data_IF_336832345739
#
_entry.id   IF_336832345739
#
_cell.length_a   1.000
_cell.length_b   1.000
_cell.length_c   1.000
_cell.angle_alpha   90.00
_cell.angle_beta   90.00
_cell.angle_gamma   90.00
#
_symmetry.space_group_name_H-M   'P 1'
#
loop_
_entity.id
_entity.type
_entity.pdbx_description
1 polymer ?
#
# COMPACT_ATOMS: atom_id res chain seq x y z
N UNK A 1 32.54 47.37 24.57
CA UNK A 1 30.92 47.84 24.31
C UNK A 1 30.47 47.18 24.50
N UNK A 2 29.43 46.78 25.50
CA UNK A 2 28.16 47.81 25.57
C UNK A 2 27.18 47.48 24.63
N UNK A 3 26.16 46.89 24.29
CA UNK A 3 24.64 46.49 24.83
C UNK A 3 23.82 45.57 23.78
N UNK A 4 22.56 45.45 24.28
CA UNK A 4 22.33 45.07 24.93
C UNK A 4 20.90 43.62 24.90
N UNK A 5 20.59 43.08 25.85
CA UNK A 5 19.41 42.16 25.43
C UNK A 5 17.84 42.72 25.39
N UNK A 6 17.14 41.79 24.05
CA UNK A 6 15.38 42.04 24.22
C UNK A 6 14.81 41.05 24.48
N UNK A 7 14.20 41.33 25.34
CA UNK A 7 13.26 39.89 25.70
C UNK A 7 12.05 40.47 25.30
N UNK A 8 11.31 39.02 24.75
CA UNK A 8 9.83 39.23 24.11
C UNK A 8 9.29 38.04 24.94
N UNK A 9 7.92 38.24 25.26
CA UNK A 9 6.70 37.71 26.39
C UNK A 9 6.12 37.78 24.68
N UNK A 10 5.63 36.30 24.94
CA UNK A 10 4.49 35.62 24.39
C UNK A 10 3.75 34.83 25.19
N UNK A 11 2.16 35.71 25.41
CA UNK A 11 1.51 35.27 26.66
C UNK A 11 0.80 33.77 26.05
N UNK A 12 0.63 33.19 27.50
CA UNK A 12 -0.04 31.43 27.51
C UNK A 12 -1.67 32.15 26.94
N UNK A 13 -2.34 31.26 26.13
CA UNK A 13 -3.24 31.31 25.60
C UNK A 13 -3.47 29.70 26.03
N UNK A 14 -4.40 29.06 27.19
CA UNK A 14 -4.63 27.81 27.31
C UNK A 14 -6.48 27.29 26.41
N UNK A 15 -5.41 26.29 25.64
CA UNK A 15 -6.58 25.76 25.51
C UNK A 15 -7.44 24.61 26.48
N UNK A 16 -8.88 25.10 26.61
CA UNK A 16 -9.69 24.32 27.41
C UNK A 16 -10.21 23.62 26.63
N UNK A 17 -9.78 21.84 26.21
CA UNK A 17 -10.43 20.95 25.90
C UNK A 17 -11.36 20.50 26.43
N UNK A 18 -12.46 20.66 26.25
CA UNK A 18 -14.41 19.93 26.99
C UNK A 18 -14.17 18.30 26.67
N UNK A 19 -14.42 17.65 28.12
CA UNK A 19 -13.94 16.43 27.84
C UNK A 19 -15.05 15.59 27.04
N UNK A 20 -15.36 14.61 26.46
CA UNK A 20 -16.57 13.70 26.15
C UNK A 20 -16.08 12.99 26.97
N UNK A 21 -18.03 12.08 27.28
CA UNK A 21 -18.61 11.47 28.23
C UNK A 21 -18.11 10.09 28.26
N UNK A 22 -17.46 9.57 29.14
CA UNK A 22 -16.93 8.24 29.43
C UNK A 22 -18.17 7.25 29.35
N UNK A 23 -17.85 6.22 28.23
CA UNK A 23 -18.92 5.05 28.26
C UNK A 23 -18.53 3.99 29.88
N UNK A 24 -19.81 3.49 29.81
CA UNK A 24 -19.63 2.77 31.08
C UNK A 24 -19.61 1.29 30.67
N UNK A 25 -19.22 0.30 31.42
CA UNK A 25 -18.89 -1.02 30.99
C UNK A 25 -20.29 -1.66 31.36
N UNK A 26 -20.21 -3.29 30.73
CA UNK A 26 -21.07 -4.09 30.84
C UNK A 26 -20.96 -5.24 30.79
N UNK A 27 -20.96 -5.94 32.07
CA UNK A 27 -20.10 -6.74 32.14
C UNK A 27 -20.64 -8.59 31.62
N UNK A 28 -19.49 -9.69 31.78
CA UNK A 28 -19.83 -10.39 30.24
C UNK A 28 -21.02 -11.93 31.40
N UNK A 29 -21.45 -12.93 30.98
CA UNK A 29 -21.20 -13.88 30.14
C UNK A 29 -22.34 -14.99 30.50
N UNK A 30 -22.32 -16.17 30.27
CA UNK A 30 -21.24 -17.07 29.18
C UNK A 30 -22.01 -17.79 28.12
N UNK A 31 -21.48 -18.65 27.45
CA UNK A 31 -21.34 -19.69 26.67
C UNK A 31 -22.27 -20.82 26.37
N UNK A 32 -22.44 -20.81 25.40
CA UNK A 32 -23.02 -22.13 25.30
C UNK A 32 -22.59 -23.00 23.81
N UNK A 33 -21.78 -24.26 23.82
CA UNK A 33 -21.72 -25.60 23.00
C UNK A 33 -22.24 -25.25 21.57
N UNK A 34 -21.40 -25.48 20.61
CA UNK A 34 -21.79 -26.38 19.22
C UNK A 34 -22.50 -27.79 19.03
N UNK A 35 -23.29 -27.75 18.02
CA UNK A 35 -23.60 -28.94 17.48
C UNK A 35 -23.38 -28.86 15.83
N UNK A 36 -23.23 -30.02 15.43
CA UNK A 36 -22.80 -30.14 13.90
C UNK A 36 -23.80 -31.13 13.35
N UNK A 37 -24.39 -31.11 12.06
CA UNK A 37 -25.14 -31.51 11.45
C UNK A 37 -25.58 -31.40 9.73
N UNK A 38 -24.38 -32.25 9.06
CA UNK A 38 -24.56 -32.45 7.66
C UNK A 38 -26.30 -32.66 7.28
N UNK A 39 -26.40 -32.29 6.05
CA UNK A 39 -27.03 -33.20 4.69
C UNK A 39 -26.91 -32.23 3.48
N UNK A 40 -26.95 -32.84 2.74
CA UNK A 40 -26.90 -32.96 0.94
C UNK A 40 -27.94 -32.14 0.54
N UNK A 41 -27.59 -31.00 -0.79
CA UNK A 41 -27.77 -31.08 -1.70
C UNK A 41 -29.49 -30.99 -2.43
N UNK A 42 -30.09 -30.33 -2.55
CA UNK A 42 -30.93 -29.91 -4.16
C UNK A 42 -30.97 -28.61 -4.07
N UNK A 43 -30.31 -28.42 -5.50
CA UNK A 43 -30.55 -26.98 -5.91
C UNK A 43 -31.96 -26.25 -5.95
N UNK A 44 -32.66 -25.51 -5.70
CA UNK A 44 -33.80 -24.70 -6.40
C UNK A 44 -33.17 -23.86 -7.37
N UNK A 45 -33.89 -23.40 -8.26
CA UNK A 45 -33.46 -21.97 -9.36
C UNK A 45 -32.91 -20.86 -8.80
N UNK A 46 -32.35 -20.44 -9.54
CA UNK A 46 -31.48 -18.68 -9.72
C UNK A 46 -33.06 -17.70 -9.04
N UNK A 47 -32.28 -17.10 -7.67
CA UNK A 47 -33.02 -16.36 -7.65
C UNK A 47 -33.13 -15.02 -8.98
N UNK A 48 -34.21 -14.17 -8.84
CA UNK A 48 -34.32 -13.18 -9.40
C UNK A 48 -33.76 -12.04 -8.96
N UNK A 49 -33.29 -11.10 -9.73
CA UNK A 49 -33.02 -10.18 -8.79
C UNK A 49 -33.68 -9.19 -7.66
N UNK A 50 -34.18 -9.64 -6.37
CA UNK A 50 -35.11 -9.04 -5.71
C UNK A 50 -34.27 -7.96 -4.95
N UNK A 51 -34.85 -6.81 -5.24
CA UNK A 51 -34.27 -5.47 -4.47
C UNK A 51 -34.28 -5.43 -3.35
N UNK A 52 -33.70 -4.33 -2.47
CA UNK A 52 -33.57 -4.22 -1.09
C UNK A 52 -34.89 -4.22 -0.06
N UNK A 53 -34.18 -5.28 0.03
CA UNK A 53 -35.56 -5.96 1.00
C UNK A 53 -35.81 -4.96 2.57
N UNK A 54 -37.07 -4.42 2.15
CA UNK A 54 -38.02 -4.13 3.17
C UNK A 54 -37.65 -3.98 4.39
N UNK A 55 -36.97 -3.03 5.39
CA UNK A 55 -37.70 -1.77 6.19
C UNK A 55 -38.44 -0.65 5.55
N UNK A 56 -39.86 -1.05 5.32
CA UNK A 56 -41.14 0.55 5.27
C UNK A 56 -40.21 0.84 6.76
N UNK A 57 -39.43 1.93 6.06
CA UNK A 57 -39.87 3.83 6.85
C UNK A 57 -41.10 4.25 6.18
N UNK A 58 -41.99 4.47 7.26
CA UNK A 58 -43.63 5.24 6.66
C UNK A 58 -43.57 6.33 6.39
N UNK A 59 -43.59 6.91 4.88
CA UNK A 59 -43.32 8.43 4.66
C UNK A 59 -42.21 8.97 4.02
N UNK A 60 -41.08 8.65 3.65
CA UNK A 60 -39.93 9.61 3.33
C UNK A 60 -40.27 10.23 2.58
N UNK A 61 -41.09 12.00 2.67
CA UNK A 61 -41.20 12.76 2.16
C UNK A 61 -40.32 13.21 0.70
N UNK A 62 -40.97 13.53 -0.39
CA UNK A 62 -40.43 13.19 -1.40
C UNK A 62 -39.35 14.49 -1.35
N UNK A 63 -38.25 14.08 -2.32
CA UNK A 63 -37.06 14.67 -2.18
C UNK A 63 -37.49 15.84 -2.87
N UNK A 64 -37.49 16.98 -3.47
CA UNK A 64 -37.93 18.21 -4.00
C UNK A 64 -36.36 18.44 -4.51
N UNK A 65 -36.19 18.15 -5.91
CA UNK A 65 -35.08 18.69 -6.91
C UNK A 65 -34.84 20.05 -6.94
N UNK A 66 -33.17 20.68 -6.39
CA UNK A 66 -32.99 22.24 -6.47
C UNK A 66 -32.92 22.84 -7.53
N UNK A 67 -32.79 23.49 -7.54
CA UNK A 67 -32.34 24.19 -8.98
C UNK A 67 -30.91 23.81 -9.41
N UNK A 68 -31.07 23.18 -10.74
CA UNK A 68 -29.49 22.92 -11.46
C UNK A 68 -29.46 21.62 -11.20
N UNK A 69 -29.68 20.62 -11.02
CA UNK A 69 -29.57 19.20 -10.84
C UNK A 69 -29.75 18.68 -12.24
N UNK A 70 -28.70 17.47 -12.14
CA UNK A 70 -28.48 16.57 -13.19
C UNK A 70 -29.57 15.92 -13.68
N UNK A 71 -29.18 15.17 -14.42
CA UNK A 71 -30.15 13.98 -15.31
C UNK A 71 -30.26 12.49 -14.93
N UNK A 72 -29.25 12.54 -13.60
CA UNK A 72 -29.07 11.53 -12.63
C UNK A 72 -30.09 11.46 -11.50
N UNK A 73 -30.75 12.45 -11.00
CA UNK A 73 -31.13 13.08 -10.18
C UNK A 73 -33.10 12.38 -10.55
N UNK A 74 -33.84 12.03 -9.43
CA UNK A 74 -33.14 12.16 -8.12
C UNK A 74 -32.43 10.54 -7.53
N UNK A 75 -30.91 11.16 -7.15
CA UNK A 75 -30.26 10.03 -6.34
C UNK A 75 -29.88 10.52 -5.20
N UNK A 76 -30.69 11.25 -4.41
CA UNK A 76 -30.27 11.88 -3.02
C UNK A 76 -30.44 11.23 -1.37
N UNK A 77 -30.95 9.43 -1.86
CA UNK A 77 -30.92 8.25 -0.98
C UNK A 77 -30.23 7.36 -1.56
N UNK A 78 -29.90 6.39 -0.69
CA UNK A 78 -29.04 5.06 -1.12
C UNK A 78 -29.92 4.41 -1.73
N UNK A 79 -31.94 4.38 -1.88
CA UNK A 79 -32.60 3.23 -2.67
C UNK A 79 -32.80 4.08 -3.90
N UNK A 80 -32.23 5.27 -4.35
CA UNK A 80 -32.31 5.96 -5.50
C UNK A 80 -31.48 6.12 -5.72
N UNK A 81 -30.09 5.63 -6.05
CA UNK A 81 -28.73 5.22 -6.40
C UNK A 81 -28.90 5.38 -7.83
N UNK A 82 -28.22 6.28 -8.63
CA UNK A 82 -28.34 6.27 -10.10
C UNK A 82 -27.54 5.27 -10.26
N UNK A 83 -27.73 3.89 -11.37
CA UNK A 83 -26.80 2.94 -11.57
C UNK A 83 -26.12 3.84 -12.74
N UNK A 84 -24.74 3.36 -12.37
CA UNK A 84 -22.98 3.35 -13.12
C UNK A 84 -22.41 1.96 -13.10
N UNK A 85 -21.21 2.18 -13.93
CA UNK A 85 -19.99 1.44 -13.90
C UNK A 85 -18.86 1.26 -13.95
N UNK A 86 -17.76 0.65 -13.79
CA UNK A 86 -16.68 0.81 -14.72
C UNK A 86 -16.63 1.53 -15.90
N UNK A 87 -15.91 2.46 -15.66
CA UNK A 87 -15.67 3.32 -17.15
C UNK A 87 -16.66 4.88 -17.26
N UNK A 88 -17.45 4.99 -16.13
CA UNK A 88 -18.37 5.91 -15.92
C UNK A 88 -17.14 7.16 -16.13
N UNK A 89 -17.72 8.01 -16.67
CA UNK A 89 -16.92 9.63 -16.75
C UNK A 89 -18.21 10.48 -16.95
N UNK A 90 -18.06 11.14 -16.11
CA UNK A 90 -19.48 12.59 -16.29
C UNK A 90 -18.99 13.88 -15.56
N UNK A 91 -18.96 14.88 -16.02
CA UNK A 91 -18.19 16.64 -15.54
C UNK A 91 -19.41 17.26 -15.40
N UNK A 92 -20.74 17.36 -15.95
CA UNK A 92 -21.86 17.58 -15.61
C UNK A 92 -22.85 17.15 -14.56
N UNK A 93 -22.07 16.68 -13.76
CA UNK A 93 -23.07 16.22 -12.03
C UNK A 93 -23.44 17.21 -11.07
N UNK A 94 -24.33 17.78 -10.65
CA UNK A 94 -24.86 18.22 -9.68
C UNK A 94 -25.53 18.74 -8.31
N UNK A 95 -24.55 18.70 -6.95
CA UNK A 95 -25.07 18.05 -6.05
C UNK A 95 -25.71 19.81 -5.13
N UNK A 96 -26.62 18.80 -4.74
CA UNK A 96 -27.65 19.89 -4.28
C UNK A 96 -27.29 20.15 -2.57
N UNK A 97 -27.74 21.52 -2.33
CA UNK A 97 -27.48 21.88 -1.03
C UNK A 97 -27.72 21.04 0.40
N UNK A 98 -27.19 20.35 1.03
CA UNK A 98 -27.68 19.43 2.47
C UNK A 98 -27.67 18.02 1.82
N UNK A 99 -27.47 18.12 0.85
CA UNK A 99 -27.81 16.45 -0.13
C UNK A 99 -26.59 15.53 -0.17
N UNK A 100 -26.72 14.40 -0.41
CA UNK A 100 -25.71 13.58 -0.75
C UNK A 100 -25.89 13.11 -1.97
N UNK A 101 -25.47 12.76 -2.93
CA UNK A 101 -25.77 12.18 -4.13
C UNK A 101 -25.38 10.64 -3.93
N UNK A 102 -25.76 9.69 -4.44
CA UNK A 102 -25.87 8.37 -4.37
C UNK A 102 -25.99 7.89 -5.52
N UNK A 103 -24.62 6.67 -5.86
CA UNK A 103 -24.86 5.73 -7.34
C UNK A 103 -24.39 4.02 -6.70
N UNK A 104 -25.21 3.95 -7.48
CA UNK A 104 -25.29 2.03 -7.80
C UNK A 104 -24.11 1.78 -8.45
N UNK A 105 -23.04 1.02 -7.93
CA UNK A 105 -22.23 0.26 -8.50
C UNK A 105 -21.80 -1.00 -8.85
N UNK A 106 -22.40 -1.79 -9.45
CA UNK A 106 -22.08 -3.57 -9.22
C UNK A 106 -20.97 -3.96 -9.79
N UNK A 107 -20.38 -4.41 -8.58
CA UNK A 107 -18.84 -4.95 -8.60
C UNK A 107 -18.74 -6.35 -8.29
N UNK A 108 -17.63 -7.32 -9.09
CA UNK A 108 -17.49 -9.25 -8.82
C UNK A 108 -16.85 -8.99 -7.63
N UNK A 109 -16.32 -9.92 -6.70
CA UNK A 109 -15.54 -10.31 -5.41
C UNK A 109 -14.01 -9.80 -5.98
N UNK A 110 -13.14 -9.60 -5.48
CA UNK A 110 -12.00 -9.23 -5.79
C UNK A 110 -12.09 -7.47 -6.86
N UNK A 111 -13.26 -7.56 -7.41
CA UNK A 111 -13.01 -6.56 -8.60
C UNK A 111 -12.37 -5.16 -8.03
N UNK A 112 -11.65 -4.85 -8.73
CA UNK A 112 -10.96 -3.30 -8.28
C UNK A 112 -11.53 -2.17 -9.05
N UNK A 113 -11.70 -1.09 -8.61
CA UNK A 113 -12.12 -0.08 -9.10
C UNK A 113 -11.25 1.21 -8.40
N UNK A 114 -10.81 2.58 -9.48
CA UNK A 114 -10.44 3.61 -8.85
C UNK A 114 -11.23 4.64 -8.90
N UNK A 115 -12.33 5.13 -7.93
CA UNK A 115 -13.35 6.56 -8.05
C UNK A 115 -12.14 7.45 -7.95
N UNK A 116 -12.44 8.88 -8.40
CA UNK A 116 -11.77 9.86 -8.78
C UNK A 116 -12.98 10.94 -8.71
N UNK A 117 -13.36 11.97 -7.98
CA UNK A 117 -14.03 12.93 -7.88
C UNK A 117 -13.29 14.46 -8.21
N UNK A 118 -13.80 15.24 -8.68
CA UNK A 118 -13.20 17.00 -8.99
C UNK A 118 -14.67 17.62 -8.83
N UNK A 119 -14.83 18.78 -8.01
CA UNK A 119 -15.78 19.45 -7.74
C UNK A 119 -14.98 21.23 -8.85
N UNK A 120 -16.14 21.76 -9.25
CA UNK A 120 -16.04 22.99 -10.14
C UNK A 120 -17.05 23.71 -9.59
N UNK A 121 -16.22 24.88 -8.75
CA UNK A 121 -14.57 25.36 -8.68
C UNK A 121 -14.27 24.33 -7.60
N UNK A 122 -12.83 24.39 -7.80
CA UNK A 122 -12.22 22.94 -6.72
C UNK A 122 -12.03 23.18 -5.64
N UNK A 123 -12.61 24.86 -5.12
CA UNK A 123 -12.22 25.06 -3.46
C UNK A 123 -13.56 24.98 -2.73
N UNK A 124 -14.55 23.83 -3.74
CA UNK A 124 -15.96 23.29 -2.82
C UNK A 124 -15.60 21.91 -2.33
N UNK A 125 -15.46 21.87 -0.82
CA UNK A 125 -15.31 20.65 -0.25
C UNK A 125 -16.63 19.34 0.07
N UNK A 126 -15.91 18.74 -0.75
CA UNK A 126 -16.93 17.51 -1.36
C UNK A 126 -16.35 16.26 -1.13
N UNK A 127 -16.87 15.50 -0.43
CA UNK A 127 -16.29 14.24 -0.20
C UNK A 127 -16.79 13.16 -0.66
N UNK A 128 -16.24 11.74 -0.78
CA UNK A 128 -16.24 11.04 -1.76
C UNK A 128 -15.93 9.73 -0.47
N UNK A 129 -17.19 8.31 -0.90
CA UNK A 129 -17.19 7.23 -0.21
C UNK A 129 -17.65 6.04 -1.10
N UNK A 130 -17.09 4.70 -0.34
CA UNK A 130 -17.37 3.64 -1.21
C UNK A 130 -18.56 3.13 -0.06
N UNK A 131 -20.17 2.66 0.48
CA UNK A 131 -21.10 2.23 1.24
C UNK A 131 -21.10 0.69 0.53
N UNK A 132 -21.15 -0.30 1.47
CA UNK A 132 -22.03 -1.30 1.37
C UNK A 132 -23.14 -1.14 0.87
N UNK A 133 -24.11 -2.56 0.56
CA UNK A 133 -25.58 -2.51 0.11
C UNK A 133 -26.75 -1.97 1.60
N UNK A 134 -25.80 -2.12 3.11
CA UNK A 134 -26.41 -1.86 3.77
C UNK A 134 -26.44 -0.18 4.25
N UNK A 135 -25.03 0.37 3.81
CA UNK A 135 -24.98 1.89 3.90
C UNK A 135 -24.10 1.89 4.79
N UNK A 136 -23.39 0.89 5.07
CA UNK A 136 -21.85 0.76 6.11
C UNK A 136 -20.91 1.49 5.53
N UNK A 137 -20.12 2.28 5.89
CA UNK A 137 -18.87 2.66 4.62
C UNK A 137 -17.48 1.89 5.03
N UNK A 138 -17.40 1.76 3.74
CA UNK A 138 -15.95 0.84 3.33
C UNK A 138 -14.64 1.39 3.46
N UNK A 139 -14.62 2.53 2.71
CA UNK A 139 -13.57 3.88 2.14
C UNK A 139 -14.43 4.80 1.93
N UNK A 140 -13.24 5.79 2.27
CA UNK A 140 -13.78 7.40 2.03
C UNK A 140 -12.34 7.94 1.86
N UNK A 141 -12.34 9.36 1.51
CA UNK A 141 -11.91 10.30 0.83
C UNK A 141 -12.30 11.73 1.37
N UNK A 142 -11.81 12.35 2.31
CA UNK A 142 -12.21 13.62 2.83
C UNK A 142 -11.10 14.55 2.80
N UNK A 143 -10.97 15.43 2.08
CA UNK A 143 -10.03 16.11 1.75
C UNK A 143 -10.88 17.82 1.66
N UNK A 144 -9.88 18.72 1.99
CA UNK A 144 -10.82 20.23 2.60
C UNK A 144 -10.84 20.43 1.31
N UNK A 145 -10.73 20.50 0.04
CA UNK A 145 -10.94 20.95 -1.75
C UNK A 145 -11.75 19.47 -1.91
N UNK A 146 -12.43 20.19 -3.35
CA UNK A 146 -13.35 19.09 -4.06
C UNK A 146 -12.70 18.13 -4.83
N UNK A 147 -11.07 17.81 -4.69
CA UNK A 147 -10.44 16.45 -5.68
C UNK A 147 -10.24 15.12 -4.28
N UNK A 148 -11.20 14.53 -4.87
CA UNK A 148 -11.26 13.45 -3.79
C UNK A 148 -10.55 11.88 -4.78
N UNK A 149 -9.79 10.83 -4.62
CA UNK A 149 -9.37 10.13 -5.32
C UNK A 149 -9.53 8.49 -4.20
N UNK A 150 -9.92 7.43 -4.55
CA UNK A 150 -9.97 6.11 -3.49
C UNK A 150 -9.46 5.17 -4.25
N UNK A 151 -8.91 4.27 -4.20
CA UNK A 151 -8.62 2.65 -4.65
C UNK A 151 -9.89 1.66 -3.76
N UNK A 152 -10.81 0.60 -4.99
CA UNK A 152 -11.46 0.24 -3.51
C UNK A 152 -11.67 -1.43 -4.13
N UNK A 153 -11.23 -2.77 -3.56
CA UNK A 153 -11.56 -3.58 -3.79
C UNK A 153 -12.31 -4.30 -3.36
N UNK A 154 -13.84 -5.21 -4.47
CA UNK A 154 -14.80 -5.11 -3.48
C UNK A 154 -14.69 -6.39 -2.63
N UNK A 155 -14.90 -6.80 -1.31
CA UNK A 155 -14.70 -8.03 -0.68
C UNK A 155 -15.29 -9.10 -1.30
N UNK A 156 -16.15 -8.87 -1.98
CA UNK A 156 -17.53 -9.67 -2.19
C UNK A 156 -18.14 -9.17 -3.31
N UNK A 157 -19.19 -9.83 -4.70
CA UNK A 157 -20.01 -9.44 -4.99
C UNK A 157 -20.91 -9.03 -4.94
N UNK A 158 -21.27 -8.00 -5.39
CA UNK A 158 -22.91 -7.09 -5.05
C UNK A 158 -22.70 -6.06 -5.34
N UNK A 159 -23.74 -4.90 -5.30
CA UNK A 159 -24.00 -3.52 -4.82
C UNK A 159 -23.26 -2.74 -4.14
N UNK A 160 -22.28 -1.70 -4.78
CA UNK A 160 -21.85 -1.07 -3.58
C UNK A 160 -22.30 0.20 -4.14
N UNK A 161 -22.57 1.59 -2.84
CA UNK A 161 -23.05 2.67 -2.97
C UNK A 161 -21.77 3.63 -3.39
N UNK A 162 -21.69 4.27 -4.07
CA UNK A 162 -20.85 5.65 -3.81
C UNK A 162 -21.64 6.89 -3.25
N UNK A 163 -21.13 7.52 -2.68
CA UNK A 163 -21.81 8.66 -2.01
C UNK A 163 -20.75 9.95 -2.10
N UNK A 164 -21.00 10.77 -2.69
CA UNK A 164 -20.43 12.08 -2.67
C UNK A 164 -21.53 13.04 -2.05
N UNK A 165 -20.43 13.68 -0.91
CA UNK A 165 -21.22 14.88 0.29
C UNK A 165 -20.55 15.77 -0.18
N UNK A 166 -21.59 16.91 0.09
CA UNK A 166 -20.91 18.23 0.32
C UNK A 166 -20.81 18.73 2.15
N UNK A 167 -19.47 19.47 2.50
CA UNK A 167 -19.18 19.64 3.76
C UNK A 167 -20.31 20.96 3.86
N UNK A 168 -21.15 21.04 5.08
CA UNK A 168 -21.91 22.26 5.11
C UNK A 168 -23.14 22.49 4.19
N UNK A 169 -23.29 21.52 3.42
CA UNK A 169 -24.29 22.21 2.34
C UNK A 169 -23.42 23.26 1.13
N UNK A 170 -22.66 23.18 0.49
CA UNK A 170 -22.11 23.70 -0.34
C UNK A 170 -22.76 22.44 -1.49
N UNK A 171 -22.57 23.61 -2.70
CA UNK A 171 -23.02 23.49 -3.92
C UNK A 171 -22.18 23.60 -5.09
N UNK A 172 -22.09 22.51 -5.68
CA UNK A 172 -21.01 22.65 -6.68
C UNK A 172 -21.29 21.36 -8.64
N UNK A 173 -21.16 22.60 -9.21
CA UNK A 173 -20.96 20.92 -10.71
C UNK A 173 -19.51 20.17 -10.06
N UNK A 174 -19.55 19.12 -10.33
CA UNK A 174 -18.37 17.77 -10.37
C UNK A 174 -18.42 17.14 -11.33
N UNK A 175 -17.20 16.66 -11.50
CA UNK A 175 -16.90 15.65 -12.26
C UNK A 175 -16.58 13.83 -11.72
N UNK A 176 -17.48 12.82 -11.97
CA UNK A 176 -17.08 12.10 -11.31
C UNK A 176 -16.45 10.67 -12.10
N UNK A 177 -15.72 10.17 -12.11
CA UNK A 177 -14.94 9.13 -12.78
C UNK A 177 -15.08 7.52 -12.07
N UNK A 178 -15.29 6.66 -12.74
CA UNK A 178 -14.93 5.56 -12.10
C UNK A 178 -14.28 4.12 -13.01
N UNK A 179 -12.84 4.65 -12.99
CA UNK A 179 -11.97 3.52 -14.02
C UNK A 179 -11.42 2.57 -13.26
N UNK A 180 -12.12 1.47 -13.92
CA UNK A 180 -11.51 -0.14 -13.45
C UNK A 180 -10.01 -0.58 -13.32
N UNK A 181 -10.04 -0.91 -12.30
CA UNK A 181 -8.43 -0.92 -11.35
C UNK A 181 -8.19 -1.94 -12.32
N UNK A 182 -6.77 -2.07 -12.04
CA UNK A 182 -5.96 -3.73 -13.03
C UNK A 182 -4.51 -3.67 -12.41
N UNK A 183 -3.92 -4.90 -12.19
CA UNK A 183 -2.83 -4.83 -12.05
C UNK A 183 -2.02 -5.71 -13.38
N UNK A 184 -3.06 -5.99 -14.22
CA UNK A 184 -2.25 -7.10 -15.23
C UNK A 184 -3.52 -6.59 -16.41
N UNK A 185 -2.58 -6.47 -17.64
CA UNK A 185 -3.40 -5.93 -19.58
C UNK A 185 -4.77 -7.09 -19.54
N UNK A 186 -5.05 -8.66 -18.51
CA UNK A 186 -5.82 -9.74 -18.94
C UNK A 186 -7.13 -9.20 -18.05
N UNK A 187 -6.71 -8.33 -17.42
CA UNK A 187 -8.25 -7.45 -16.59
C UNK A 187 -8.78 -6.12 -17.06
N UNK A 188 -8.16 -5.77 -17.89
CA UNK A 188 -8.77 -4.99 -18.94
C UNK A 188 -9.51 -5.11 -20.41
N UNK A 189 -10.07 -4.29 -21.05
CA UNK A 189 -10.62 -4.56 -22.30
C UNK A 189 -9.93 -5.09 -23.27
N UNK A 190 -10.22 -5.50 -24.92
CA UNK A 190 -9.19 -5.69 -25.55
C UNK A 190 -8.36 -4.52 -26.26
N UNK A 191 -8.63 -3.52 -26.15
CA UNK A 191 -8.38 -1.85 -26.34
C UNK A 191 -7.82 -0.87 -25.28
N UNK A 192 -7.88 -1.94 -23.87
CA UNK A 192 -6.74 -1.24 -23.13
C UNK A 192 -5.35 -2.04 -22.75
N UNK A 193 -4.40 -1.29 -21.86
CA UNK A 193 -3.61 -1.43 -20.56
C UNK A 193 -3.23 -1.28 -19.40
N UNK A 194 -3.26 -2.15 -19.04
CA UNK A 194 -3.11 -1.46 -16.85
C UNK A 194 -1.70 -0.37 -17.52
N UNK A 195 -2.33 0.58 -16.65
CA UNK A 195 -1.04 1.49 -16.49
C UNK A 195 -0.83 1.25 -15.07
N UNK A 196 0.36 0.88 -14.99
CA UNK A 196 0.80 -0.50 -13.47
C UNK A 196 0.81 0.46 -12.53
N UNK A 197 1.52 2.05 -12.51
CA UNK A 197 1.40 3.31 -11.40
C UNK A 197 0.11 3.73 -10.62
N UNK A 198 -0.97 3.79 -12.20
CA UNK A 198 -2.18 4.45 -11.63
C UNK A 198 -2.89 3.26 -11.08
N UNK A 199 -2.84 1.85 -11.42
CA UNK A 199 -3.30 0.61 -11.63
C UNK A 199 -4.52 0.41 -12.45
N UNK A 200 -4.56 1.67 -13.03
CA UNK A 200 -6.15 1.62 -13.86
C UNK A 200 -5.94 1.55 -15.37
N UNK A 201 -7.27 0.58 -15.99
CA UNK A 201 -7.11 0.46 -17.44
C UNK A 201 -7.45 1.81 -17.98
N UNK A 202 -6.24 2.07 -19.07
CA UNK A 202 -6.30 3.18 -19.62
C UNK A 202 -6.70 2.88 -21.66
N UNK A 203 -7.23 3.32 -22.19
CA UNK A 203 -6.89 3.21 -23.79
C UNK A 203 -5.84 3.14 -24.21
N UNK A 204 -5.44 1.78 -25.18
CA UNK A 204 -3.47 1.90 -25.64
C UNK A 204 -4.13 1.53 -27.30
N UNK A 205 -3.59 2.12 -27.82
CA UNK A 205 -3.26 2.10 -29.54
C UNK A 205 -1.83 2.35 -29.84
N UNK A 206 -1.15 0.69 -29.65
CA UNK A 206 0.16 0.76 -30.34
C UNK A 206 0.93 1.63 -31.13
N UNK A 207 1.85 2.47 -30.71
CA UNK A 207 2.60 3.39 -32.02
C UNK A 207 3.46 2.67 -33.25
N UNK A 208 3.28 3.48 -33.79
CA UNK A 208 4.29 3.32 -35.45
C UNK A 208 5.56 2.40 -35.29
N UNK A 209 6.01 3.16 -34.24
CA UNK A 209 7.45 2.66 -33.57
C UNK A 209 7.80 1.68 -32.40
N UNK A 210 8.86 1.88 -32.36
CA UNK A 210 9.09 0.60 -31.03
C UNK A 210 9.51 -0.83 -32.14
N UNK A 211 9.23 -1.44 -32.73
CA UNK A 211 9.32 -2.26 -33.90
C UNK A 211 10.28 -3.51 -33.26
N UNK A 212 10.56 -3.95 -33.37
CA UNK A 212 11.64 -4.88 -33.17
C UNK A 212 12.16 -6.70 -33.38
N UNK A 213 12.90 -7.15 -32.56
CA UNK A 213 12.68 -8.48 -33.03
C UNK A 213 11.88 -9.37 -32.16
N UNK A 214 11.92 -8.73 -30.78
CA UNK A 214 10.79 -9.38 -30.08
C UNK A 214 9.56 -9.58 -30.08
N UNK A 215 8.90 -8.54 -30.59
CA UNK A 215 7.65 -7.88 -31.20
C UNK A 215 6.24 -9.32 -31.40
N UNK A 216 5.18 -9.30 -30.66
CA UNK A 216 4.52 -8.40 -29.87
C UNK A 216 5.01 -8.72 -28.77
N UNK A 217 5.34 -7.51 -27.76
CA UNK A 217 5.55 -8.11 -26.83
C UNK A 217 5.29 -6.66 -25.72
N UNK A 218 4.43 -5.85 -26.04
CA UNK A 218 3.54 -4.84 -25.81
C UNK A 218 2.46 -4.85 -24.70
N UNK A 219 1.99 -6.11 -24.28
CA UNK A 219 1.31 -6.66 -23.71
C UNK A 219 1.92 -8.03 -22.17
N UNK A 220 1.33 -8.03 -21.18
CA UNK A 220 1.70 -8.47 -20.12
C UNK A 220 1.60 -10.15 -20.48
N UNK A 221 0.63 -10.38 -20.91
CA UNK A 221 0.37 -11.97 -21.45
C UNK A 221 1.68 -12.39 -22.69
N UNK A 222 1.86 -11.25 -23.48
CA UNK A 222 2.96 -11.67 -24.47
C UNK A 222 4.67 -11.36 -24.02
N UNK A 223 5.00 -11.03 -23.22
CA UNK A 223 5.79 -10.76 -22.45
C UNK A 223 7.27 -11.61 -23.09
N UNK A 224 8.11 -11.14 -23.22
CA UNK A 224 9.30 -11.90 -23.66
C UNK A 224 10.13 -12.63 -23.03
N UNK A 225 10.80 -14.20 -23.21
CA UNK A 225 11.10 -14.65 -21.94
C UNK A 225 12.71 -14.04 -22.30
N UNK A 226 12.83 -13.13 -20.48
CA UNK A 226 14.50 -12.98 -20.46
C UNK A 226 15.21 -14.73 -19.84
N UNK A 227 16.01 -14.88 -21.19
CA UNK A 227 16.74 -15.88 -20.21
C UNK A 227 18.09 -15.57 -20.02
N UNK A 228 19.32 -16.33 -20.73
CA UNK A 228 20.54 -16.64 -20.02
C UNK A 228 21.58 -15.49 -21.54
N UNK A 229 21.23 -14.30 -21.27
CA UNK A 229 22.05 -13.35 -22.43
C UNK A 229 21.34 -12.17 -22.72
N UNK A 230 22.22 -10.91 -22.95
CA UNK A 230 21.69 -9.46 -23.38
C UNK A 230 20.50 -9.65 -24.07
N UNK A 231 19.43 -8.64 -24.24
CA UNK A 231 18.49 -9.05 -25.26
C UNK A 231 18.29 -7.13 -25.68
N UNK A 232 18.42 -7.83 -26.89
CA UNK A 232 18.67 -5.80 -27.90
C UNK A 232 17.19 -5.93 -28.09
N UNK A 233 16.71 -4.28 -28.05
CA UNK A 233 15.48 -4.15 -28.46
C UNK A 233 15.41 -2.41 -28.79
N UNK A 234 14.25 -1.67 -28.99
CA UNK A 234 13.97 -0.54 -29.37
C UNK A 234 12.72 -0.08 -28.97
N UNK A 235 12.66 1.17 -28.29
CA UNK A 235 11.91 1.48 -27.55
C UNK A 235 11.06 2.65 -28.23
N UNK A 236 10.08 3.46 -27.88
CA UNK A 236 9.28 4.89 -28.00
C UNK A 236 8.36 4.74 -27.16
N UNK A 237 8.23 6.48 -26.91
CA UNK A 237 6.73 6.74 -25.78
C UNK A 237 5.65 6.45 -26.28
N UNK A 238 5.34 5.24 -27.29
CA UNK A 238 4.31 4.74 -27.71
C UNK A 238 4.14 3.46 -27.92
N UNK A 239 5.09 2.84 -26.95
CA UNK A 239 5.54 1.36 -27.08
C UNK A 239 5.41 0.72 -25.57
N UNK A 240 5.62 -0.35 -25.39
CA UNK A 240 5.51 -0.83 -23.91
C UNK A 240 6.59 -2.40 -24.54
N UNK A 241 7.78 -2.75 -24.00
CA UNK A 241 8.26 -3.60 -23.63
C UNK A 241 8.06 -4.23 -23.11
N UNK A 242 7.69 -5.88 -22.63
CA UNK A 242 7.25 -6.35 -21.49
C UNK A 242 8.45 -7.86 -21.51
N UNK A 243 9.09 -8.29 -20.50
CA UNK A 243 10.06 -9.07 -20.43
C UNK A 243 9.33 -9.99 -18.96
N UNK A 244 9.64 -11.14 -19.35
CA UNK A 244 9.06 -12.58 -18.36
C UNK A 244 10.57 -12.97 -18.05
N UNK A 245 10.63 -13.38 -16.40
CA UNK A 245 11.59 -13.82 -15.77
C UNK A 245 11.20 -14.52 -14.71
N UNK A 246 11.67 -16.33 -15.05
CA UNK A 246 11.04 -17.31 -13.82
C UNK A 246 12.29 -17.14 -12.89
N UNK A 247 11.51 -16.93 -11.62
CA UNK A 247 12.43 -17.29 -10.33
C UNK A 247 12.15 -17.99 -9.37
N UNK A 248 13.14 -18.44 -9.15
CA UNK A 248 12.65 -19.93 -7.85
C UNK A 248 13.03 -19.07 -6.53
N UNK A 249 12.19 -19.90 -5.58
CA UNK A 249 12.01 -19.33 -3.90
C UNK A 249 13.47 -19.09 -3.32
N UNK A 250 13.52 -18.11 -3.23
CA UNK A 250 14.70 -17.42 -2.52
C UNK A 250 16.04 -16.76 -2.87
N UNK A 251 15.79 -17.14 -4.35
CA UNK A 251 16.67 -16.35 -5.44
C UNK A 251 16.44 -14.73 -5.64
N UNK A 252 17.46 -14.23 -5.75
CA UNK A 252 18.12 -12.87 -6.04
C UNK A 252 18.00 -12.52 -7.15
N UNK A 253 17.57 -11.61 -8.13
CA UNK A 253 17.69 -11.19 -9.62
C UNK A 253 17.28 -10.06 -9.83
N UNK A 254 18.94 -8.81 -10.35
CA UNK A 254 18.56 -7.93 -10.87
C UNK A 254 18.66 -8.03 -11.97
N UNK A 255 17.69 -6.77 -13.17
CA UNK A 255 17.75 -6.82 -14.05
C UNK A 255 17.66 -5.07 -14.45
N UNK A 256 18.79 -5.09 -15.57
CA UNK A 256 19.17 -3.98 -15.81
C UNK A 256 19.01 -3.38 -16.94
N UNK A 257 18.68 -2.45 -17.42
CA UNK A 257 18.81 -2.03 -19.12
C UNK A 257 19.33 -0.35 -19.20
N UNK A 258 20.10 -0.95 -20.54
CA UNK A 258 21.08 -0.14 -20.69
C UNK A 258 20.81 0.91 -22.13
N UNK A 259 20.76 1.63 -22.12
CA UNK A 259 20.19 2.63 -23.42
C UNK A 259 20.75 3.58 -24.15
N UNK A 260 20.25 4.12 -25.28
CA UNK A 260 21.23 5.25 -26.18
C UNK A 260 21.51 6.67 -24.78
N UNK A 261 22.54 7.31 -24.83
CA UNK A 261 22.59 8.26 -23.70
C UNK A 261 21.71 9.52 -24.25
N UNK A 262 20.96 10.07 -23.37
CA UNK A 262 20.28 11.61 -23.28
C UNK A 262 19.09 10.89 -23.30
N UNK A 263 18.51 9.65 -23.25
CA UNK A 263 17.04 9.48 -23.16
C UNK A 263 16.49 9.12 -22.10
N UNK A 264 15.48 9.12 -21.70
CA UNK A 264 14.76 8.40 -20.76
C UNK A 264 14.09 7.26 -20.54
N UNK A 265 14.62 6.17 -20.46
CA UNK A 265 13.92 5.03 -20.08
C UNK A 265 13.43 4.42 -19.14
N UNK A 266 12.18 4.41 -18.56
CA UNK A 266 12.24 3.76 -17.30
C UNK A 266 11.60 1.91 -17.52
N UNK A 267 12.37 1.50 -16.46
CA UNK A 267 12.08 0.13 -15.90
C UNK A 267 11.24 0.07 -14.26
N UNK A 268 10.30 -0.87 -14.64
CA UNK A 268 8.81 -1.63 -13.94
C UNK A 268 9.73 -2.45 -13.59
N UNK A 269 8.78 -3.64 -12.22
CA UNK A 269 9.01 -5.19 -11.79
C UNK A 269 8.37 -5.41 -11.17
N UNK A 270 7.00 -6.02 -11.31
CA UNK A 270 5.74 -6.91 -11.34
C UNK A 270 5.83 -8.50 -10.67
N UNK A 271 5.73 -8.45 -9.69
CA UNK A 271 5.24 -9.34 -9.07
C UNK A 271 4.32 -10.96 -10.17
N UNK A 272 4.20 -11.81 -9.25
CA UNK A 272 3.67 -12.85 -9.89
C UNK A 272 1.63 -12.60 -10.02
N UNK A 273 1.40 -11.74 -9.06
CA UNK A 273 0.61 -11.32 -8.68
C UNK A 273 0.15 -10.30 -9.31
N UNK A 274 0.52 -9.75 -10.24
CA UNK A 274 0.64 -8.38 -11.08
C UNK A 274 1.21 -7.04 -9.77
N UNK A 275 1.80 -7.19 -8.84
CA UNK A 275 1.85 -6.22 -7.53
C UNK A 275 3.44 -5.52 -8.22
N UNK A 276 3.99 -4.38 -8.17
CA UNK A 276 5.04 -3.72 -8.69
C UNK A 276 5.68 -4.11 -7.26
N UNK A 277 6.97 -4.61 -7.54
CA UNK A 277 8.01 -4.78 -6.38
C UNK A 277 9.14 -4.15 -6.18
N UNK A 278 9.45 -3.35 -7.74
CA UNK A 278 10.36 -2.36 -7.77
C UNK A 278 9.88 -1.82 -9.19
N UNK A 279 10.73 -0.32 -9.28
CA UNK A 279 10.89 0.33 -9.82
C UNK A 279 11.56 1.21 -9.89
N UNK A 280 12.51 1.84 -11.42
CA UNK A 280 13.61 2.71 -11.55
C UNK A 280 12.65 3.73 -12.44
N UNK A 281 12.52 4.61 -12.02
CA UNK A 281 11.94 5.90 -12.99
C UNK A 281 13.03 7.38 -13.27
N UNK A 282 13.83 6.82 -13.19
CA UNK A 282 15.01 7.88 -13.20
C UNK A 282 15.44 8.32 -14.42
N UNK A 283 16.58 8.94 -14.33
CA UNK A 283 17.55 9.14 -16.05
C UNK A 283 18.81 8.28 -15.72
N UNK A 284 19.12 7.35 -14.61
CA UNK A 284 20.12 6.74 -14.66
C UNK A 284 20.40 5.48 -15.74
N UNK A 285 21.87 5.66 -16.20
CA UNK A 285 22.05 4.68 -17.07
C UNK A 285 23.22 3.68 -16.61
N UNK A 286 23.26 2.35 -16.62
CA UNK A 286 21.78 1.90 -16.95
C UNK A 286 20.83 1.91 -15.72
N UNK A 287 19.79 1.64 -16.09
CA UNK A 287 18.55 1.48 -15.10
C UNK A 287 18.34 0.22 -13.89
N UNK A 288 17.94 -0.11 -13.60
CA UNK A 288 18.06 -1.68 -12.72
C UNK A 288 16.91 -1.49 -11.67
N UNK A 289 16.27 -2.34 -11.81
CA UNK A 289 15.11 -2.82 -10.65
C UNK A 289 15.84 -4.08 -10.20
N UNK A 290 15.39 -4.94 -8.82
CA UNK A 290 16.17 -6.16 -8.16
C UNK A 290 14.84 -6.59 -7.30
N UNK A 291 14.32 -7.86 -8.00
CA UNK A 291 13.98 -9.00 -7.01
C UNK A 291 15.11 -9.83 -6.07
N UNK A 292 14.58 -9.24 -4.69
CA UNK A 292 15.70 -9.81 -3.60
C UNK A 292 15.12 -11.40 -2.66
N UNK A 293 15.68 -11.82 -3.02
CA UNK A 293 15.29 -13.23 -2.21
C UNK A 293 13.60 -13.77 -2.58
N UNK A 294 13.15 -13.95 -3.76
CA UNK A 294 11.49 -13.95 -3.68
C UNK A 294 11.10 -14.61 -4.21
N UNK A 295 9.66 -15.12 -3.81
CA UNK A 295 9.17 -15.85 -4.03
C UNK A 295 9.25 -16.72 -5.21
N UNK A 296 9.29 -18.07 -5.18
CA UNK A 296 8.78 -18.56 -6.83
C UNK A 296 7.55 -17.94 -7.93
N UNK A 297 8.23 -18.00 -9.12
CA UNK A 297 6.88 -17.28 -9.41
C UNK A 297 7.25 -17.16 -11.62
N UNK A 298 6.73 -16.39 -11.76
CA UNK A 298 7.08 -15.52 -13.06
C UNK A 298 7.11 -14.46 -12.73
N UNK A 299 7.85 -13.45 -12.98
CA UNK A 299 7.70 -11.79 -12.52
C UNK A 299 8.09 -10.90 -14.17
N UNK A 300 7.73 -10.06 -13.98
CA UNK A 300 7.31 -9.39 -15.53
C UNK A 300 8.38 -8.01 -14.67
N UNK A 301 9.12 -7.85 -16.15
CA UNK A 301 10.15 -6.29 -16.62
C UNK A 301 9.56 -5.73 -17.42
N UNK A 302 8.87 -4.56 -17.00
CA UNK A 302 8.81 -3.62 -18.07
C UNK A 302 9.62 -2.32 -19.07
N UNK A 303 9.72 -2.09 -19.61
CA UNK A 303 10.78 -1.21 -20.42
C UNK A 303 9.82 -0.20 -21.39
N UNK A 304 9.84 1.21 -20.49
CA UNK A 304 8.94 2.46 -21.71
C UNK A 304 9.54 3.22 -21.18
N UNK A 305 9.34 4.04 -22.32
CA UNK A 305 9.82 5.74 -22.75
C UNK A 305 8.55 6.57 -21.73
N UNK A 306 8.75 7.72 -20.66
CA UNK A 306 8.23 8.42 -20.77
C UNK A 306 8.33 9.73 -21.77
N UNK A 307 7.04 10.42 -21.41
CA UNK A 307 6.91 11.48 -22.76
C UNK A 307 4.98 11.17 -23.89
N UNK A 308 5.33 12.09 -24.34
CA UNK A 308 4.70 12.23 -25.73
C UNK A 308 4.98 12.99 -26.90
N UNK A 309 7.01 12.90 -26.83
CA UNK A 309 7.13 13.29 -27.39
C UNK A 309 7.01 12.66 -28.90
N UNK A 310 8.06 13.00 -30.01
CA UNK A 310 8.30 11.97 -31.34
C UNK A 310 8.60 11.07 -31.38
N UNK A 311 7.79 10.16 -32.14
CA UNK A 311 7.98 8.50 -32.24
C UNK A 311 9.22 8.42 -32.77
N UNK A 312 10.65 8.11 -32.05
CA UNK A 312 12.33 7.96 -32.54
C UNK A 312 12.49 6.92 -31.31
N UNK A 313 12.51 5.96 -32.14
CA UNK A 313 13.19 4.67 -31.55
C UNK A 313 14.50 5.15 -30.55
N UNK A 314 14.39 4.43 -29.44
CA UNK A 314 16.04 4.16 -28.69
C UNK A 314 15.96 3.00 -29.11
N UNK A 315 17.52 2.14 -29.30
CA UNK A 315 17.65 1.14 -28.55
C UNK A 315 18.58 1.08 -27.18
N UNK A 316 18.40 -0.09 -27.29
CA UNK A 316 18.15 -0.27 -25.52
C UNK A 316 19.21 -2.06 -25.51
N UNK A 317 19.69 -2.49 -24.51
CA UNK A 317 19.81 -3.69 -23.94
C UNK A 317 19.43 -3.94 -22.50
N UNK A 318 18.84 -5.39 -22.16
CA UNK A 318 18.45 -5.84 -20.92
C UNK A 318 19.81 -6.79 -21.06
N UNK A 319 19.08 -6.53 -19.56
CA UNK A 319 20.79 -7.65 -18.78
C UNK A 319 20.10 -8.56 -17.74
N UNK A 320 20.19 -9.50 -17.62
CA UNK A 320 19.76 -10.65 -16.13
C UNK A 320 21.17 -10.56 -15.04
N UNK A 321 21.56 -10.55 -14.10
CA UNK A 321 21.89 -10.96 -13.11
C UNK A 321 21.36 -12.05 -11.90
N UNK A 322 21.11 -13.06 -11.97
CA UNK A 322 21.09 -13.93 -11.31
C UNK A 322 21.49 -14.67 -9.60
N UNK A 323 21.39 -14.19 -8.81
CA UNK A 323 22.27 -15.07 -7.79
C UNK A 323 21.34 -15.65 -6.70
N UNK A 324 21.69 -16.82 -6.97
CA UNK A 324 21.05 -17.96 -5.43
C UNK A 324 21.40 -17.85 -4.26
N UNK A 325 20.50 -17.81 -3.12
CA UNK A 325 20.83 -17.85 -1.58
C UNK A 325 19.77 -17.24 -0.96
N UNK A 326 19.09 -17.75 0.04
CA UNK A 326 18.29 -17.46 0.94
C UNK A 326 18.39 -16.28 1.61
N UNK A 327 17.26 -15.55 1.96
CA UNK A 327 17.28 -14.43 3.02
C UNK A 327 17.77 -15.25 4.27
N UNK A 328 17.89 -14.29 5.20
CA UNK A 328 18.68 -15.10 6.84
C UNK A 328 17.56 -14.10 7.42
N UNK A 329 16.92 -12.88 7.25
CA UNK A 329 16.53 -12.13 8.39
C UNK A 329 15.69 -11.10 7.59
N UNK A 330 14.94 -10.85 8.17
CA UNK A 330 13.70 -9.77 7.57
C UNK A 330 13.95 -8.56 7.36
N UNK A 331 15.22 -8.04 7.20
CA UNK A 331 15.99 -7.09 6.63
C UNK A 331 16.69 -7.37 5.04
N UNK A 332 17.03 -8.69 4.89
CA UNK A 332 17.13 -9.33 3.54
C UNK A 332 16.29 -8.98 2.22
N UNK A 333 15.04 -8.94 3.31
CA UNK A 333 14.23 -8.39 2.28
C UNK A 333 13.25 -6.99 2.43
N UNK A 334 14.48 -6.06 1.56
CA UNK A 334 13.92 -4.89 1.21
C UNK A 334 12.70 -4.29 -0.03
N UNK A 335 12.64 -5.20 -0.33
CA UNK A 335 11.29 -5.01 -1.95
C UNK A 335 9.84 -4.87 -1.18
N UNK A 336 9.29 -3.80 -1.90
CA UNK A 336 7.98 -3.26 -1.72
C UNK A 336 6.88 -4.27 -1.58
N UNK A 337 6.59 -4.97 -0.32
CA UNK A 337 5.80 -5.75 0.12
C UNK A 337 5.86 -7.08 0.58
N UNK A 338 7.29 -7.60 0.35
CA UNK A 338 7.62 -9.18 1.26
C UNK A 338 8.73 -8.68 2.17
N UNK A 339 8.34 -8.09 3.23
CA UNK A 339 8.90 -7.61 3.97
C UNK A 339 9.57 -8.79 5.14
N UNK A 340 9.10 -9.74 4.75
CA UNK A 340 9.32 -11.05 6.07
C UNK A 340 10.04 -12.15 5.24
N UNK A 341 11.19 -12.66 6.44
CA UNK A 341 11.95 -13.63 5.82
C UNK A 341 11.92 -15.25 6.22
N UNK A 342 10.59 -15.64 5.29
CA UNK A 342 10.11 -16.93 6.08
C UNK A 342 10.91 -18.24 5.04
N UNK A 343 11.76 -19.20 5.93
CA UNK A 343 11.84 -20.19 5.35
C UNK A 343 13.41 -19.77 4.16
N UNK A 344 13.47 -18.72 4.42
CA UNK A 344 14.60 -18.52 3.10
C UNK A 344 14.27 -17.64 1.77
N UNK A 345 12.67 -17.54 2.11
CA UNK A 345 12.32 -16.39 0.91
C UNK A 345 11.45 -15.19 1.66
N UNK A 346 11.10 -14.63 0.99
CA UNK A 346 10.92 -12.95 1.58
C UNK A 346 9.26 -12.93 1.06
N UNK A 347 8.48 -12.85 1.79
CA UNK A 347 7.01 -13.31 2.28
C UNK A 347 6.04 -11.75 2.38
N UNK A 348 5.04 -11.80 1.59
CA UNK A 348 4.37 -10.51 2.34
C UNK A 348 3.46 -10.69 4.02
N UNK A 349 3.78 -10.00 4.46
CA UNK A 349 2.98 -10.04 5.68
C UNK A 349 1.65 -10.78 6.00
N UNK A 350 0.91 -12.00 6.49
CA UNK A 350 -0.15 -12.60 5.58
C UNK A 350 -1.47 -11.68 6.36
N UNK A 351 -1.35 -10.66 6.99
CA UNK A 351 -2.90 -10.38 8.06
C UNK A 351 -3.77 -8.84 7.58
N UNK A 352 -2.61 -7.95 6.77
CA UNK A 352 -2.36 -6.45 5.77
C UNK A 352 -3.65 -5.66 6.54
N UNK A 353 -3.23 -5.45 8.11
CA UNK A 353 -4.04 -4.30 8.78
C UNK A 353 -4.62 -4.93 10.13
N UNK A 354 -4.01 -6.12 10.52
CA UNK A 354 -5.04 -6.91 11.36
C UNK A 354 -3.77 -7.50 12.27
N UNK A 355 -2.50 -7.59 12.23
CA UNK A 355 -1.17 -8.03 13.21
C UNK A 355 -1.56 -7.92 14.28
N UNK A 356 -1.54 -8.05 15.49
CA UNK A 356 -1.63 -7.78 16.58
C UNK A 356 -0.11 -6.88 17.29
N UNK A 357 0.15 -5.99 18.58
CA UNK A 357 1.39 -5.56 18.63
C UNK A 357 2.09 -7.00 18.73
N UNK A 358 3.61 -6.62 18.31
CA UNK A 358 4.82 -7.82 18.54
C UNK A 358 4.39 -8.49 17.23
N UNK A 359 3.13 -8.67 16.65
CA UNK A 359 3.10 -9.69 15.23
C UNK A 359 4.43 -8.99 14.18
N UNK A 360 4.51 -9.54 13.21
CA UNK A 360 5.84 -8.81 12.01
C UNK A 360 4.85 -8.12 11.06
N UNK A 361 5.64 -7.00 10.39
CA UNK A 361 4.82 -6.67 9.99
C UNK A 361 5.99 -5.14 8.91
N UNK A 362 5.54 -5.00 7.72
CA UNK A 362 6.58 -4.09 6.74
C UNK A 362 5.91 -2.59 6.51
N UNK A 363 5.07 -2.64 6.74
CA UNK A 363 4.12 -1.33 6.98
C UNK A 363 3.28 -0.92 8.01
N UNK A 364 2.57 0.51 8.16
CA UNK A 364 2.07 0.64 9.38
C UNK A 364 0.99 -0.25 9.02
N UNK A 365 0.31 0.38 7.84
CA UNK A 365 -1.12 -0.36 7.02
C UNK A 365 -0.87 -1.98 7.30
N UNK A 366 -0.06 -2.33 7.98
CA UNK A 366 0.07 -4.31 8.16
C UNK A 366 -0.87 -4.29 9.51
N UNK A 367 -0.20 -3.16 10.49
CA UNK A 367 -0.58 -3.38 11.87
C UNK A 367 -1.90 -2.93 12.62
N UNK A 368 -2.82 -3.51 13.37
CA UNK A 368 -3.99 -3.65 13.48
C UNK A 368 -4.23 -2.11 14.72
N UNK A 369 -4.93 -1.82 14.55
CA UNK A 369 -5.67 -0.30 15.58
C UNK A 369 -4.92 -0.57 17.05
N UNK A 370 -4.27 -1.72 17.81
CA UNK A 370 -3.94 -1.56 18.90
C UNK A 370 -2.57 -1.30 18.97
N UNK A 371 -1.70 -0.79 17.65
CA UNK A 371 -0.18 -0.54 17.31
C UNK A 371 -0.52 0.64 16.57
N UNK A 372 0.51 1.51 17.24
CA UNK A 372 1.00 2.70 16.16
C UNK A 372 1.49 2.60 15.27
N UNK A 373 2.38 2.03 15.01
CA UNK A 373 2.98 1.88 13.80
C UNK A 373 3.85 0.03 13.53
N UNK A 374 4.47 0.16 12.36
CA UNK A 374 5.34 -0.72 12.10
C UNK A 374 7.00 -0.34 12.28
N UNK A 375 7.37 -0.99 13.26
CA UNK A 375 8.90 -0.64 13.86
C UNK A 375 9.54 -1.31 12.78
N UNK A 376 10.59 -0.75 11.98
CA UNK A 376 11.36 -0.96 11.16
C UNK A 376 12.67 -1.62 11.89
N UNK A 377 13.38 -2.54 12.05
CA UNK A 377 14.36 -3.06 12.64
C UNK A 377 15.79 -2.41 12.37
N UNK A 378 16.86 -1.79 13.11
CA UNK A 378 17.93 -1.61 12.34
C UNK A 378 18.81 -2.35 12.37
N UNK A 379 19.94 -2.57 11.14
CA UNK A 379 20.81 -3.69 11.12
C UNK A 379 21.37 -4.57 12.33
N UNK A 380 20.83 -5.88 12.88
CA UNK A 380 20.99 -6.19 13.81
C UNK A 380 20.21 -6.64 14.68
N UNK A 381 19.21 -5.76 14.54
CA UNK A 381 18.03 -5.55 15.95
C UNK A 381 16.48 -6.31 15.70
N UNK A 382 15.57 -6.15 16.20
CA UNK A 382 14.71 -6.91 16.30
C UNK A 382 14.05 -7.01 14.96
N UNK A 383 13.17 -8.03 14.37
CA UNK A 383 12.38 -8.30 13.57
C UNK A 383 11.55 -7.01 12.81
N UNK A 384 11.01 -6.57 11.99
CA UNK A 384 10.02 -5.79 12.01
C UNK A 384 8.73 -6.02 12.81
N UNK A 385 8.66 -5.09 13.83
CA UNK A 385 6.93 -5.58 14.47
C UNK A 385 6.15 -4.57 14.70
N UNK A 386 5.14 -5.04 14.44
CA UNK A 386 3.81 -3.73 15.24
C UNK A 386 3.92 -3.41 16.29
N UNK A 387 4.30 -2.00 16.08
CA UNK A 387 4.81 -1.67 18.30
C UNK A 387 3.94 -0.37 18.74
N UNK A 388 3.80 -0.23 19.81
CA UNK A 388 3.54 1.06 19.93
C UNK A 388 4.22 1.71 20.87
N UNK A 389 4.15 3.19 21.15
CA UNK A 389 4.86 3.96 22.52
C UNK A 389 4.59 3.33 23.76
N UNK A 390 5.79 3.44 24.52
CA UNK A 390 5.28 2.72 25.96
C UNK A 390 6.54 3.57 26.78
N UNK A 391 5.88 3.81 28.05
CA UNK A 391 6.21 4.82 29.48
C UNK A 391 6.68 3.41 30.29
N UNK A 392 6.45 2.30 30.27
CA UNK A 392 6.58 1.66 31.14
C UNK A 392 6.82 0.07 30.68
N UNK A 393 7.23 -0.81 31.49
CA UNK A 393 6.85 -2.57 30.72
C UNK A 393 5.34 -3.03 30.66
N UNK A 394 4.65 -2.69 31.78
CA UNK A 394 3.34 -2.58 31.83
C UNK A 394 2.52 -2.42 30.42
N UNK A 395 2.85 -1.40 29.80
CA UNK A 395 2.44 -1.12 28.78
C UNK A 395 2.76 -1.90 27.14
N UNK A 396 3.61 -2.99 27.38
CA UNK A 396 4.12 -3.84 26.66
C UNK A 396 3.09 -5.65 26.81
N UNK A 397 2.34 -5.19 27.82
CA UNK A 397 2.30 -6.75 28.26
C UNK A 397 1.29 -7.83 27.11
N UNK A 398 0.84 -7.39 26.34
CA UNK A 398 -0.03 -7.99 25.68
C UNK A 398 0.45 -8.84 24.30
N UNK A 399 2.31 -8.08 23.99
CA UNK A 399 3.21 -8.66 23.13
C UNK A 399 3.44 -10.16 23.49
N UNK A 400 2.79 -10.31 23.38
CA UNK A 400 3.06 -12.54 23.46
C UNK A 400 3.22 -13.06 24.88
N UNK A 401 3.20 -12.06 25.97
CA UNK A 401 3.62 -12.45 27.56
C UNK A 401 5.03 -11.81 27.88
N UNK A 402 6.03 -11.51 27.27
CA UNK A 402 7.19 -11.03 27.12
C UNK A 402 7.94 -9.66 26.52
N UNK A 403 6.97 -8.85 26.40
CA UNK A 403 7.54 -7.43 25.86
C UNK A 403 7.81 -6.55 26.93
N UNK A 404 8.80 -5.87 26.46
CA UNK A 404 9.53 -4.86 27.26
C UNK A 404 9.48 -3.76 26.46
N UNK A 405 9.83 -2.56 27.69
CA UNK A 405 9.59 -0.71 27.06
C UNK A 405 11.23 -0.50 26.65
N UNK A 406 11.87 -0.33 25.34
CA UNK A 406 13.14 -0.48 25.35
C UNK A 406 12.46 1.18 24.41
N UNK A 407 14.20 1.71 24.67
CA UNK A 407 14.82 3.09 23.92
C UNK A 407 15.43 2.24 22.78
N UNK A 408 14.50 3.25 21.38
CA UNK A 408 14.82 2.81 20.32
C UNK A 408 14.78 4.19 19.82
N UNK A 409 16.07 4.38 18.67
CA UNK A 409 15.64 6.18 18.03
C UNK A 409 15.60 6.86 19.30
N UNK A 410 16.03 6.93 20.20
CA UNK A 410 15.28 8.10 20.96
C UNK A 410 13.66 7.97 21.64
N UNK A 411 12.74 7.35 21.20
CA UNK A 411 11.35 7.22 21.62
C UNK A 411 11.70 5.68 22.32
N UNK A 412 10.38 5.19 23.29
CA UNK A 412 10.09 4.30 24.06
C UNK A 412 9.16 3.45 22.88
N UNK A 413 9.17 2.69 22.84
CA UNK A 413 8.61 1.30 22.43
C UNK A 413 8.63 -0.08 22.70
N UNK A 414 7.17 -0.52 22.68
CA UNK A 414 7.50 -1.70 23.05
C UNK A 414 8.30 -2.83 21.69
N UNK A 415 8.73 -3.79 22.42
CA UNK A 415 9.66 -4.78 22.01
C UNK A 415 9.68 -6.23 22.25
N UNK A 416 10.30 -7.39 21.48
CA UNK A 416 9.96 -8.44 22.30
C UNK A 416 11.61 -8.24 23.17
N UNK A 417 11.56 -9.55 23.71
CA UNK A 417 12.63 -9.72 24.43
C UNK A 417 13.96 -10.40 23.46
N UNK A 418 14.76 -9.67 23.52
CA UNK A 418 16.25 -10.54 23.02
C UNK A 418 16.52 -11.66 23.31
N UNK A 419 16.60 -12.78 22.50
CA UNK A 419 17.56 -14.20 23.44
C UNK A 419 18.84 -13.86 22.92
N UNK A 420 19.66 -13.44 21.78
CA UNK A 420 20.54 -13.54 21.46
C UNK A 420 21.18 -12.19 21.15
N UNK A 421 22.28 -11.67 20.64
CA UNK A 421 22.97 -10.53 20.27
C UNK A 421 22.40 -10.03 18.75
N UNK A 422 22.00 -10.96 18.25
CA UNK A 422 21.61 -10.83 16.72
C UNK A 422 20.09 -10.13 16.63
N UNK A 423 18.88 -10.32 18.09
CA UNK A 423 18.33 -9.85 18.37
C UNK A 423 18.32 -8.18 18.48
N UNK A 424 19.39 -7.93 18.61
CA UNK A 424 19.87 -6.48 19.43
C UNK A 424 20.72 -5.85 17.77
N UNK A 425 20.17 -4.41 18.10
CA UNK A 425 20.97 -3.31 16.74
C UNK A 425 22.37 -3.48 16.97
N UNK A 426 23.39 -3.57 15.75
CA UNK A 426 24.54 -3.95 16.08
C UNK A 426 25.64 -3.24 17.34
N UNK A 427 24.87 -1.86 17.15
CA UNK A 427 25.80 -1.56 18.83
C UNK A 427 25.00 -2.01 20.13
N UNK A 428 24.23 -2.97 20.77
CA UNK A 428 23.86 -3.23 21.57
C UNK A 428 24.34 -4.91 21.48
N UNK A 429 23.92 -5.61 22.61
CA UNK A 429 23.81 -6.85 23.05
C UNK A 429 23.09 -6.91 23.97
N UNK A 430 22.00 -8.64 23.97
CA UNK A 430 21.54 -9.10 24.68
C UNK A 430 21.54 -9.43 26.20
N UNK A 431 21.31 -8.64 27.16
CA UNK A 431 21.54 -9.05 28.29
C UNK A 431 20.06 -9.12 29.57
N UNK A 432 19.74 -10.16 29.75
CA UNK A 432 18.57 -10.98 30.44
C UNK A 432 17.20 -10.43 29.90
N UNK A 433 17.43 -10.64 28.76
CA UNK A 433 16.14 -10.21 27.18
C UNK A 433 16.11 -8.63 26.89
N UNK A 434 17.05 -7.76 27.79
CA UNK A 434 16.97 -6.55 27.14
C UNK A 434 18.08 -6.13 26.14
N UNK A 435 18.26 -5.45 25.25
CA UNK A 435 19.48 -4.95 24.38
C UNK A 435 19.80 -3.74 25.14
N UNK A 436 21.59 -3.72 25.77
CA UNK A 436 22.04 -3.01 26.17
C UNK A 436 23.12 -2.44 25.48
N UNK A 437 23.41 -0.86 25.14
CA UNK A 437 24.53 -0.66 24.67
C UNK A 437 25.68 -1.26 24.37
N UNK A 438 26.40 -1.53 23.85
CA UNK A 438 27.91 -2.42 23.84
C UNK A 438 29.10 -1.20 24.40
N UNK A 439 28.80 -0.79 25.37
CA UNK A 439 28.97 0.85 26.19
C UNK A 439 30.35 0.02 26.45
N UNK A 440 31.03 -1.03 27.24
CA UNK A 440 32.48 -1.23 27.69
C UNK A 440 32.80 -2.67 27.55
N UNK A 441 33.82 -3.16 26.87
CA UNK A 441 34.96 -4.21 26.76
C UNK A 441 35.21 -4.44 27.99
N UNK A 442 36.00 -5.74 28.67
CA UNK A 442 37.28 -5.76 28.98
C UNK A 442 37.86 -6.96 28.44
N UNK A 443 37.44 -7.45 27.25
CA UNK A 443 38.44 -7.68 26.11
C UNK A 443 38.14 -8.63 25.28
N UNK A 444 38.96 -9.09 23.92
CA UNK A 444 38.00 -8.78 22.83
C UNK A 444 37.02 -9.80 21.77
N UNK A 445 36.71 -10.71 23.39
CA UNK A 445 35.87 -11.80 23.61
C UNK A 445 34.18 -11.09 23.74
N UNK A 446 34.19 -9.66 24.53
CA UNK A 446 33.37 -8.39 25.02
C UNK A 446 32.86 -7.78 23.20
N UNK A 447 33.44 -8.44 22.37
CA UNK A 447 32.99 -7.36 20.90
C UNK A 447 32.92 -8.30 19.84
N UNK A 448 31.83 -7.81 18.20
CA UNK A 448 32.15 -8.31 17.61
C UNK A 448 32.78 -9.45 16.47
N UNK A 449 32.47 -10.13 15.96
CA UNK A 449 33.30 -10.56 15.03
C UNK A 449 33.82 -9.76 13.88
N UNK A 450 35.02 -9.75 13.92
CA UNK A 450 35.87 -8.58 13.35
C UNK A 450 36.12 -7.40 14.29
N UNK A 451 35.48 -6.54 15.79
CA UNK A 451 36.14 -6.08 16.69
C UNK A 451 36.88 -6.66 17.74
N UNK A 452 37.54 -5.82 18.09
CA UNK A 452 38.72 -5.77 19.42
C UNK A 452 38.34 -4.22 20.42
N UNK A 453 38.43 -4.95 21.24
CA UNK A 453 38.59 -4.28 22.51
C UNK A 453 39.72 -3.12 22.62
N UNK A 454 39.09 -2.39 22.37
CA UNK A 454 40.06 -0.60 22.09
C UNK A 454 39.57 0.67 23.31
N UNK A 455 41.00 0.75 24.37
CA UNK A 455 41.00 1.67 25.30
C UNK A 455 40.95 3.22 25.27
N UNK A 456 40.45 3.71 25.04
CA UNK A 456 40.03 5.00 24.68
C UNK A 456 39.78 5.97 25.86
N UNK A 457 40.20 7.35 25.72
CA UNK A 457 40.14 8.59 27.04
C UNK A 457 38.65 8.40 27.69
N UNK A 458 37.37 7.84 27.21
CA UNK A 458 36.51 7.50 27.87
C UNK A 458 36.07 6.16 28.29
N UNK A 459 36.52 5.61 28.24
CA UNK A 459 36.65 3.64 28.72
C UNK A 459 37.02 2.93 27.56
N UNK A 460 36.90 1.35 27.87
CA UNK A 460 37.39 0.42 26.44
C UNK A 460 35.72 0.59 25.93
N UNK A 461 35.91 0.49 24.52
CA UNK A 461 34.99 -0.12 23.82
C UNK A 461 35.46 -0.79 22.39
N UNK A 462 34.36 -1.76 22.12
CA UNK A 462 35.04 -2.15 20.76
C UNK A 462 34.64 -1.60 19.39
N UNK A 463 35.83 -2.00 18.86
CA UNK A 463 36.57 -1.32 17.45
C UNK A 463 37.07 -2.53 16.12
N UNK A 464 36.17 -1.93 15.11
CA UNK A 464 36.66 -2.33 14.03
C UNK A 464 37.89 -2.88 14.05
N UNK A 465 38.81 -3.97 13.83
CA UNK A 465 40.21 -4.15 13.73
C UNK A 465 40.13 -4.34 11.92
N UNK A 466 41.20 -3.46 11.35
CA UNK A 466 41.45 -3.18 9.63
C UNK A 466 42.55 -4.31 9.81
N UNK A 467 42.91 -4.82 8.71
CA UNK A 467 44.29 -5.43 9.35
C UNK A 467 45.24 -5.17 8.40
#
# INVERSE_FOLDING_TARGET
>A
MRTPALALLLGLAACTEDPKPAATPVDAAPDVAVADATVADAAPPAPDAEGVADAAEPDAAPITPCAGEDDLAPNQRPRQAAPIAPGFTRADLFICPDQADYFALELAAEQRVRLELAADPIERDLDLAVLDAAGMELAGSYGEYGEEALRFVAPAAGTYLVRVQSYRGQTARYRLTVAQGCRLDAVCGDAQVCDTLAETCTPYAPGPCGDDAQEPDDRHEQATALANGPVEGQICPQDRDWFAVDVADGDSVAVSVAFTAGRNVDLIALGPDGRLVDAALGDANPEQVVFSHAPAGRYLVGVSMPGSGEAVDTAYTVTTAGSSGACRIDRDCLSLGLPTCEEGVCRPVPDGGRVKPGGRCGRGADCSDASDFCLQGDPGGHDNICTRECTSADDCGDFGGDGICDRILGAMVCVHRCESDDDCALTRRCEEGECNSRGRCNGDGDCAMGEACVATGFGNRCALVED
#
